data_IF_404881756749
#
_entry.id   IF_404881756749
#
_cell.length_a   1.000
_cell.length_b   1.000
_cell.length_c   1.000
_cell.angle_alpha   90.00
_cell.angle_beta   90.00
_cell.angle_gamma   90.00
#
_symmetry.space_group_name_H-M   'P 1'
#
loop_
_entity.id
_entity.type
_entity.pdbx_description
1 polymer ?
#
# COMPACT_ATOMS: atom_id res chain seq x y z
N UNK A 1 -22.83 8.24 -14.64
CA UNK A 1 -23.05 9.38 -13.65
C UNK A 1 -22.18 8.64 -12.20
N UNK A 2 -22.09 7.66 -12.38
CA UNK A 2 -21.64 7.03 -10.75
C UNK A 2 -20.13 7.26 -10.84
N UNK A 3 -18.80 6.80 -12.42
CA UNK A 3 -18.26 6.95 -12.64
C UNK A 3 -17.54 8.32 -12.51
N UNK A 4 -18.01 9.05 -12.78
CA UNK A 4 -17.63 10.79 -12.59
C UNK A 4 -17.43 11.15 -11.16
N UNK A 5 -18.40 10.52 -10.06
CA UNK A 5 -18.57 11.28 -8.96
C UNK A 5 -17.26 10.15 -8.01
N UNK A 6 -16.35 8.56 -8.01
CA UNK A 6 -16.07 8.32 -8.00
C UNK A 6 -14.80 8.89 -8.52
N UNK A 7 -14.32 9.28 -9.30
CA UNK A 7 -13.17 10.08 -10.03
C UNK A 7 -13.13 11.49 -9.53
N UNK A 8 -14.29 12.07 -8.94
CA UNK A 8 -14.00 12.91 -8.53
C UNK A 8 -13.83 13.01 -6.83
N UNK A 9 -14.00 12.18 -5.91
CA UNK A 9 -14.15 11.90 -4.77
C UNK A 9 -12.33 11.31 -4.51
N UNK A 10 -12.05 10.26 -5.67
CA UNK A 10 -10.47 9.75 -6.08
C UNK A 10 -9.41 10.90 -6.44
N UNK A 11 -10.40 12.64 -7.35
CA UNK A 11 -8.86 13.47 -7.41
C UNK A 11 -9.07 13.83 -6.03
N UNK A 12 -9.70 14.74 -5.23
CA UNK A 12 -10.30 15.39 -4.69
C UNK A 12 -9.32 14.39 -2.89
N UNK A 13 -8.85 13.37 -2.99
CA UNK A 13 -8.37 12.95 -2.00
C UNK A 13 -6.46 12.82 -2.84
N UNK A 14 -6.45 13.16 -3.79
CA UNK A 14 -5.56 13.24 -4.93
C UNK A 14 -4.43 14.00 -4.55
N UNK A 15 -5.42 15.34 -4.60
CA UNK A 15 -5.06 16.57 -4.25
C UNK A 15 -4.13 16.63 -3.14
N UNK A 16 -4.29 16.17 -2.07
CA UNK A 16 -3.44 15.78 -0.65
C UNK A 16 -2.27 15.17 -1.13
N UNK A 17 -2.23 14.72 -1.66
CA UNK A 17 -0.83 14.15 -2.27
C UNK A 17 0.03 14.70 -3.38
N UNK A 18 -0.31 15.66 -4.19
CA UNK A 18 -0.05 16.61 -5.40
C UNK A 18 -0.52 15.78 -6.47
N UNK A 19 -1.53 14.64 -6.79
CA UNK A 19 -1.93 14.24 -8.06
C UNK A 19 -3.47 14.98 -8.08
N UNK A 20 -2.97 15.54 -9.03
CA UNK A 20 -4.46 16.65 -10.20
C UNK A 20 -5.51 16.05 -10.58
N UNK A 21 -5.17 14.91 -10.82
CA UNK A 21 -5.93 13.74 -11.24
C UNK A 21 -5.97 12.30 -11.28
N UNK A 22 -6.73 12.05 -10.75
CA UNK A 22 -6.87 10.54 -10.39
C UNK A 22 -7.77 9.61 -11.15
N UNK A 23 -7.48 8.28 -11.74
CA UNK A 23 -8.17 7.76 -12.38
C UNK A 23 -8.73 6.44 -11.78
N UNK A 24 -9.69 6.18 -11.56
CA UNK A 24 -10.59 4.55 -10.69
C UNK A 24 -10.79 4.05 -11.98
N UNK A 25 -10.22 2.86 -12.14
CA UNK A 25 -10.75 1.76 -12.37
C UNK A 25 -11.34 0.85 -12.23
N UNK A 26 -12.71 0.58 -12.47
CA UNK A 26 -13.66 -0.29 -11.25
C UNK A 26 -13.65 -2.11 -12.05
N UNK A 27 -13.30 -2.55 -10.68
CA UNK A 27 -12.79 -4.18 -11.33
C UNK A 27 -14.19 -4.94 -10.76
N UNK A 28 -14.99 -5.89 -11.00
CA UNK A 28 -15.67 -7.01 -10.68
C UNK A 28 -14.75 -8.30 -10.14
N UNK A 29 -13.71 -8.44 -10.94
CA UNK A 29 -12.43 -9.74 -10.69
C UNK A 29 -11.99 -9.66 -9.81
N UNK A 30 -11.66 -8.92 -8.96
CA UNK A 30 -11.11 -8.42 -7.57
C UNK A 30 -12.10 -7.67 -6.68
N UNK A 31 -13.55 -7.76 -6.21
CA UNK A 31 -14.42 -7.16 -5.97
C UNK A 31 -13.93 -6.27 -4.36
N UNK A 32 -12.93 -6.50 -3.80
CA UNK A 32 -12.54 -5.50 -2.53
C UNK A 32 -11.36 -5.55 -2.63
N UNK A 33 -11.02 -4.42 -3.78
CA UNK A 33 -9.37 -4.16 -4.12
C UNK A 33 -9.60 -2.10 -3.88
N UNK A 34 -8.65 -1.78 -3.38
CA UNK A 34 -8.14 -0.38 -3.63
C UNK A 34 -6.88 -0.48 -3.72
N UNK A 35 -6.30 -0.17 -4.87
CA UNK A 35 -5.04 -0.22 -5.07
C UNK A 35 -4.48 0.32 -6.18
N UNK A 36 -3.62 1.29 -6.23
CA UNK A 36 -2.36 1.72 -7.23
C UNK A 36 -1.79 0.95 -8.21
N UNK A 37 -2.13 1.05 -9.83
CA UNK A 37 -1.24 0.23 -10.57
C UNK A 37 -0.51 1.52 -11.83
N UNK A 38 -0.49 2.59 -11.63
CA UNK A 38 -0.21 3.28 -12.83
C UNK A 38 0.67 4.98 -11.98
N UNK A 39 1.62 5.75 -11.95
CA UNK A 39 1.61 6.66 -11.79
C UNK A 39 1.09 7.84 -12.88
N UNK A 40 1.40 7.53 -13.79
CA UNK A 40 1.51 8.52 -15.36
C UNK A 40 0.12 7.85 -16.25
N UNK A 41 -0.84 8.72 -16.10
CA UNK A 41 -1.67 9.14 -15.08
C UNK A 41 -1.68 8.19 -13.98
N UNK A 42 -1.89 8.73 -12.75
CA UNK A 42 -2.46 7.65 -11.52
C UNK A 42 -3.31 6.86 -11.81
N UNK A 43 -3.49 6.06 -11.81
CA UNK A 43 -4.22 5.26 -11.92
C UNK A 43 -4.37 4.03 -10.43
N UNK A 44 -6.10 3.96 -10.15
CA UNK A 44 -6.54 2.79 -9.06
C UNK A 44 -7.34 2.08 -10.00
N UNK A 45 -6.99 0.55 -9.09
CA UNK A 45 -7.91 -0.33 -9.63
C UNK A 45 -8.60 0.08 -8.03
N UNK A 46 -9.88 -0.19 -8.68
CA UNK A 46 -11.32 -0.29 -7.31
C UNK A 46 -12.25 -1.45 -7.62
N UNK A 47 -12.14 -2.31 -6.24
CA UNK A 47 -13.40 -3.47 -6.48
C UNK A 47 -14.80 -2.80 -6.84
N UNK A 48 -16.03 -3.45 -7.50
CA UNK A 48 -16.83 -3.10 -7.31
C UNK A 48 -18.06 -2.77 -5.82
N UNK A 49 -17.63 -4.19 -5.49
CA UNK A 49 -18.13 -4.46 -3.59
C UNK A 49 -17.89 -3.41 -3.01
N UNK A 50 -16.72 -2.60 -3.36
CA UNK A 50 -16.18 -1.73 -2.59
C UNK A 50 -17.19 -0.41 -2.51
N UNK A 51 -17.03 0.10 -3.84
CA UNK A 51 -17.98 1.24 -4.12
C UNK A 51 -19.43 0.66 -3.76
N UNK A 52 -20.00 -0.08 -3.62
CA UNK A 52 -21.36 -0.71 -3.08
C UNK A 52 -21.47 -0.40 -1.44
N UNK A 53 -20.60 -1.07 -0.59
CA UNK A 53 -20.57 -1.18 0.24
C UNK A 53 -19.61 -0.27 1.64
N UNK A 54 -19.29 1.25 0.94
CA UNK A 54 -18.54 2.36 1.35
C UNK A 54 -19.44 3.32 1.49
N UNK A 55 -19.22 4.03 2.46
CA UNK A 55 -19.36 5.56 2.06
C UNK A 55 -18.68 6.65 1.72
N UNK A 56 -18.99 7.64 1.71
CA UNK A 56 -17.74 8.33 1.31
C UNK A 56 -16.49 8.89 1.95
N UNK A 57 -16.92 8.85 3.32
CA UNK A 57 -15.59 9.07 4.30
C UNK A 57 -15.09 7.72 4.03
N UNK A 58 -15.25 6.43 4.62
CA UNK A 58 -14.70 5.22 3.87
C UNK A 58 -13.61 5.13 2.19
N UNK A 59 -14.27 5.74 1.24
CA UNK A 59 -13.98 5.69 0.11
C UNK A 59 -12.78 6.86 0.40
N UNK A 60 -12.69 8.18 1.05
CA UNK A 60 -11.76 9.06 1.04
C UNK A 60 -10.50 8.45 1.59
N UNK A 61 -10.71 7.72 2.61
CA UNK A 61 -9.62 6.85 3.45
C UNK A 61 -9.11 5.84 2.22
N UNK A 62 -9.45 5.22 1.79
CA UNK A 62 -9.49 4.44 0.56
C UNK A 62 -8.38 5.20 -0.24
N UNK A 63 -8.52 5.84 -0.86
CA UNK A 63 -8.26 7.06 -1.64
C UNK A 63 -6.50 7.54 -1.57
N UNK A 64 -6.73 8.40 -0.11
CA UNK A 64 -6.10 8.74 0.29
C UNK A 64 -4.64 7.86 0.96
N UNK A 65 -5.23 6.83 1.19
CA UNK A 65 -4.53 5.07 1.27
C UNK A 65 -3.62 4.69 0.03
N UNK A 66 -4.63 4.60 -0.98
CA UNK A 66 -3.89 4.40 -1.97
C UNK A 66 -3.12 5.65 -2.72
N UNK A 67 -3.18 6.86 -2.78
CA UNK A 67 -2.73 7.90 -3.18
C UNK A 67 -0.83 7.78 -2.52
N UNK A 68 -1.27 7.88 -1.34
CA UNK A 68 0.02 7.74 -0.61
C UNK A 68 1.20 6.54 -1.15
N UNK A 69 0.46 5.31 -0.78
CA UNK A 69 1.11 3.88 -1.84
C UNK A 69 1.47 4.74 -2.98
N UNK A 70 1.08 5.31 -3.50
CA UNK A 70 1.59 5.79 -5.11
C UNK A 70 2.41 6.37 -5.48
N UNK A 71 2.88 7.76 -4.20
CA UNK A 71 3.36 8.64 -4.13
C UNK A 71 4.73 7.88 -3.71
N UNK A 72 4.68 7.32 -2.60
CA UNK A 72 6.24 6.53 -1.96
C UNK A 72 6.77 5.46 -3.25
N UNK A 73 6.38 5.46 -4.08
CA UNK A 73 6.89 4.21 -5.34
C UNK A 73 6.53 2.88 -4.85
N UNK A 74 5.48 2.29 -4.20
CA UNK A 74 5.57 1.32 -3.31
C UNK A 74 4.07 0.20 -3.93
N UNK A 75 3.85 0.40 -5.00
CA UNK A 75 2.65 0.26 -5.77
C UNK A 75 2.80 -1.26 -5.92
N UNK A 76 3.79 -1.70 -6.33
CA UNK A 76 4.14 -3.00 -7.05
C UNK A 76 4.78 -3.81 -5.22
N UNK A 77 4.98 -3.43 -4.83
CA UNK A 77 5.29 -4.21 -3.54
C UNK A 77 4.07 -4.61 -2.41
N UNK A 78 2.81 -3.17 -2.85
CA UNK A 78 1.79 -3.71 -1.74
C UNK A 78 0.67 -5.23 -2.75
N UNK A 79 0.93 -4.92 -4.28
CA UNK A 79 0.60 -5.74 -5.00
C UNK A 79 0.90 -7.04 -5.54
N UNK A 80 1.93 -7.34 -5.04
CA UNK A 80 3.03 -8.63 -4.76
C UNK A 80 2.78 -9.76 -3.76
N UNK A 81 2.84 -11.44 -4.07
CA UNK A 81 2.71 -12.00 -3.27
C UNK A 81 4.22 -11.78 -2.82
N UNK A 82 4.19 -11.90 -1.31
CA UNK A 82 5.22 -11.76 -0.46
C UNK A 82 6.70 -12.53 -0.92
N UNK A 83 6.39 -13.78 -1.30
CA UNK A 83 7.28 -14.67 -1.79
C UNK A 83 7.87 -14.50 -3.15
N UNK A 84 6.93 -13.68 -4.14
CA UNK A 84 7.31 -13.68 -5.46
C UNK A 84 8.16 -12.22 -5.20
N UNK A 85 7.67 -10.95 -4.13
CA UNK A 85 8.57 -9.69 -4.06
C UNK A 85 10.18 -10.19 -3.63
N UNK A 86 10.16 -11.52 -2.51
CA UNK A 86 11.18 -11.54 -2.37
C UNK A 86 12.23 -12.30 -3.31
N UNK A 87 11.96 -13.27 -4.32
CA UNK A 87 12.22 -13.41 -5.32
C UNK A 87 12.96 -12.77 -6.39
N UNK A 88 11.89 -11.75 -6.72
CA UNK A 88 12.20 -10.79 -7.35
C UNK A 88 13.48 -9.81 -7.03
N UNK A 89 13.31 -9.15 -5.77
CA UNK A 89 14.23 -8.29 -4.78
C UNK A 89 15.51 -9.71 -4.76
N UNK A 90 15.95 -10.55 -4.48
CA UNK A 90 16.88 -11.54 -4.66
C UNK A 90 17.26 -11.93 -6.15
N UNK A 91 16.93 -11.64 -6.68
CA UNK A 91 17.44 -11.80 -8.49
C UNK A 91 18.12 -10.70 -8.78
N UNK A 92 17.73 -9.24 -8.59
CA UNK A 92 18.24 -8.18 -8.53
C UNK A 92 19.28 -7.85 -7.79
N UNK A 93 19.64 -8.59 -7.08
CA UNK A 93 20.80 -8.85 -6.19
C UNK A 93 21.43 -9.60 -6.78
N UNK A 94 21.39 -10.95 -7.22
CA UNK A 94 22.01 -11.82 -7.61
C UNK A 94 22.63 -11.23 -9.05
N UNK A 95 21.67 -10.27 -9.87
CA UNK A 95 22.31 -10.07 -11.10
C UNK A 95 23.50 -8.72 -11.13
N UNK A 96 23.85 -7.98 -10.00
CA UNK A 96 24.67 -7.33 -9.49
C UNK A 96 25.83 -8.02 -8.54
N UNK A 97 25.33 -9.04 -7.59
CA UNK A 97 26.46 -10.03 -7.24
C UNK A 97 26.02 -11.46 -7.40
N UNK A 98 26.85 -11.37 -8.06
CA UNK A 98 26.41 -13.55 -8.84
C UNK A 98 26.74 -14.15 -7.54
N UNK A 99 28.06 -13.45 -6.98
CA UNK A 99 27.92 -14.70 -5.30
C UNK A 99 26.47 -14.74 -4.31
N UNK A 100 25.70 -13.42 -4.30
CA UNK A 100 24.66 -13.37 -3.66
C UNK A 100 23.40 -14.61 -4.00
N UNK A 101 23.86 -15.79 -2.94
CA UNK A 101 22.74 -16.90 -3.01
C UNK A 101 22.09 -17.14 -1.43
N UNK A 102 20.52 -16.60 -1.59
CA UNK A 102 19.67 -16.62 -0.33
C UNK A 102 19.52 -18.11 -0.30
N UNK A 103 19.48 -18.95 1.29
CA UNK A 103 19.61 -20.08 1.80
C UNK A 103 18.23 -20.70 0.99
N UNK A 104 17.94 -21.70 0.31
CA UNK A 104 16.78 -22.37 -0.03
C UNK A 104 16.41 -22.53 -1.21
N UNK A 105 16.78 -21.13 -1.87
CA UNK A 105 16.70 -21.08 -3.43
C UNK A 105 17.37 -21.63 -4.10
N UNK A 106 16.53 -21.83 -5.35
CA UNK A 106 17.55 -22.42 -6.48
C UNK A 106 17.83 -21.65 -7.50
N UNK A 107 19.68 -21.42 -7.80
CA UNK A 107 20.45 -20.61 -7.92
C UNK A 107 19.82 -20.29 -9.85
N UNK A 108 19.57 -21.58 -10.62
CA UNK A 108 18.96 -21.34 -11.87
C UNK A 108 17.67 -20.31 -11.78
N UNK A 109 16.64 -20.81 -11.31
CA UNK A 109 15.58 -19.70 -11.17
C UNK A 109 15.90 -18.35 -10.43
N UNK A 110 16.74 -18.05 -9.46
CA UNK A 110 17.40 -16.75 -9.12
C UNK A 110 17.85 -16.49 -9.82
N UNK A 111 18.77 -16.69 -10.57
CA UNK A 111 19.27 -16.07 -12.54
C UNK A 111 18.40 -15.66 -13.30
N UNK A 112 17.84 -16.50 -13.87
CA UNK A 112 16.25 -16.53 -14.93
C UNK A 112 15.20 -14.92 -14.26
N UNK A 113 14.85 -15.03 -13.03
CA UNK A 113 14.30 -14.08 -12.33
C UNK A 113 15.17 -12.41 -12.33
N UNK A 114 16.66 -12.58 -11.75
CA UNK A 114 17.80 -12.00 -12.23
C UNK A 114 17.01 -10.96 -13.40
N UNK A 115 17.73 -11.80 -14.22
CA UNK A 115 17.80 -11.37 -15.83
C UNK A 115 16.49 -10.36 -15.96
N UNK A 116 15.08 -11.11 -16.01
CA UNK A 116 14.17 -10.51 -16.13
C UNK A 116 13.54 -9.36 -15.60
N UNK A 117 13.88 -9.19 -14.38
CA UNK A 117 14.42 -7.62 -13.76
C UNK A 117 15.01 -6.92 -14.23
N UNK A 118 15.98 -7.11 -14.23
CA UNK A 118 17.01 -6.24 -14.84
C UNK A 118 16.86 -6.00 -16.84
N UNK A 119 16.13 -6.53 -17.19
CA UNK A 119 16.05 -6.45 -18.98
C UNK A 119 14.27 -5.48 -18.77
N UNK A 120 13.71 -5.69 -17.51
CA UNK A 120 12.64 -4.40 -17.37
C UNK A 120 13.21 -3.26 -17.24
N UNK A 121 13.97 -3.00 -16.24
CA UNK A 121 14.57 -1.35 -15.76
C UNK A 121 15.31 -0.80 -17.48
N UNK A 122 14.66 0.84 -17.77
CA UNK A 122 15.25 1.46 -18.13
C UNK A 122 17.13 2.04 -18.03
N UNK A 123 17.74 1.37 -18.78
CA UNK A 123 19.27 1.45 -18.96
C UNK A 123 19.85 2.22 -17.77
N UNK A 124 19.45 3.91 -17.66
CA UNK A 124 19.91 4.55 -16.72
C UNK A 124 19.70 3.96 -15.50
N UNK A 125 18.53 3.58 -14.85
CA UNK A 125 18.01 2.87 -13.62
C UNK A 125 19.11 1.68 -13.56
N UNK A 126 19.22 0.75 -14.11
CA UNK A 126 20.38 -0.02 -14.25
C UNK A 126 21.65 0.40 -13.64
N UNK A 127 22.46 1.30 -14.27
CA UNK A 127 23.72 1.63 -13.89
C UNK A 127 23.60 2.00 -12.38
N UNK A 128 22.70 2.96 -11.91
CA UNK A 128 22.33 3.20 -10.62
C UNK A 128 22.57 2.31 -9.11
N UNK A 129 21.66 1.19 -9.86
CA UNK A 129 21.11 0.03 -9.09
C UNK A 129 21.54 -0.90 -8.20
N UNK A 130 22.96 -1.52 -8.84
CA UNK A 130 24.13 -2.65 -8.51
C UNK A 130 24.54 -1.99 -6.94
N UNK A 131 24.66 -0.63 -6.48
CA UNK A 131 25.49 -0.78 -5.32
C UNK A 131 24.08 -0.62 -4.25
N UNK A 132 22.94 -0.03 -4.92
CA UNK A 132 21.94 0.03 -3.93
C UNK A 132 21.30 -1.34 -3.44
N UNK A 133 20.99 -2.21 -4.71
CA UNK A 133 20.83 -3.42 -3.87
C UNK A 133 21.53 -4.38 -3.27
N UNK A 134 22.88 -4.48 -3.28
CA UNK A 134 24.18 -5.22 -2.44
C UNK A 134 23.75 -4.64 -1.13
N UNK A 135 23.78 -3.44 -0.90
CA UNK A 135 23.38 -2.83 0.19
C UNK A 135 22.11 -3.10 0.78
N UNK A 136 21.10 -2.83 0.43
CA UNK A 136 19.47 -3.36 0.57
C UNK A 136 19.94 -4.80 1.10
N UNK A 137 20.01 -5.56 0.43
CA UNK A 137 20.51 -7.08 1.28
C UNK A 137 21.07 -7.23 2.40
N UNK A 138 22.14 -6.63 2.29
CA UNK A 138 23.23 -7.22 3.23
C UNK A 138 22.85 -6.23 4.82
N UNK A 139 21.54 -5.38 4.80
CA UNK A 139 21.13 -4.22 5.46
C UNK A 139 20.76 -5.19 7.04
N UNK A 140 20.87 -4.99 8.14
CA UNK A 140 20.76 -5.98 9.34
C UNK A 140 19.34 -5.84 9.18
N UNK A 141 18.00 -6.73 9.76
CA UNK A 141 17.04 -6.89 9.47
C UNK A 141 16.14 -6.46 8.48
N UNK A 142 16.52 -6.51 7.29
CA UNK A 142 15.85 -6.50 5.86
C UNK A 142 15.11 -7.58 5.99
N UNK A 143 13.59 -7.50 5.61
CA UNK A 143 13.06 -8.47 5.24
C UNK A 143 12.26 -8.12 4.08
N UNK A 144 12.33 -8.57 2.59
CA UNK A 144 11.93 -8.26 1.65
C UNK A 144 10.28 -8.76 1.55
N UNK A 145 10.00 -9.81 2.50
CA UNK A 145 8.55 -9.94 2.18
C UNK A 145 7.70 -9.55 2.86
N UNK A 146 7.81 -8.49 4.29
CA UNK A 146 7.04 -7.78 5.15
C UNK A 146 7.01 -6.36 4.37
N UNK A 147 7.76 -6.00 3.41
CA UNK A 147 7.75 -4.46 2.10
C UNK A 147 6.12 -4.21 2.20
N UNK A 148 5.54 -5.50 1.80
CA UNK A 148 4.22 -5.15 1.44
C UNK A 148 2.73 -4.47 2.34
N UNK A 149 3.40 -5.53 3.57
CA UNK A 149 2.58 -4.74 4.60
C UNK A 149 3.12 -3.64 5.17
N UNK A 150 4.36 -3.23 5.06
CA UNK A 150 4.68 -1.83 5.81
C UNK A 150 4.45 -1.03 4.67
N UNK A 151 4.03 -1.28 3.51
CA UNK A 151 3.48 0.04 2.26
C UNK A 151 2.14 0.16 2.34
N UNK A 152 1.13 -1.09 3.27
CA UNK A 152 -0.13 -1.12 3.70
C UNK A 152 -0.30 0.05 4.55
N UNK A 153 0.69 -0.28 5.36
CA UNK A 153 0.51 0.34 7.12
C UNK A 153 1.06 1.96 6.79
N UNK A 154 1.95 1.88 6.02
CA UNK A 154 2.19 3.70 5.64
C UNK A 154 1.10 4.04 5.28
N UNK A 155 0.35 4.00 4.14
CA UNK A 155 -0.81 4.35 2.92
C UNK A 155 -1.91 4.54 4.29
N UNK A 156 -2.08 3.55 5.55
CA UNK A 156 -3.06 3.19 6.47
C UNK A 156 -2.70 4.78 7.26
N UNK A 157 -1.65 4.74 7.95
CA UNK A 157 -1.04 5.50 8.80
C UNK A 157 -1.42 7.48 8.13
N UNK A 158 -0.90 7.61 6.89
CA UNK A 158 -1.03 8.80 6.27
C UNK A 158 -2.49 9.25 5.78
N UNK A 159 -3.71 7.87 5.46
CA UNK A 159 -4.51 8.41 5.05
C UNK A 159 -5.66 8.55 6.30
N UNK A 160 -4.93 7.80 7.46
CA UNK A 160 -6.07 8.44 8.94
C UNK A 160 -5.53 9.50 8.87
N UNK A 161 -4.29 10.46 9.08
CA UNK A 161 -3.69 11.69 9.87
C UNK A 161 -4.49 12.28 8.78
N UNK A 162 -4.73 12.18 6.87
CA UNK A 162 -5.31 13.05 6.56
C UNK A 162 -6.74 13.21 6.49
N UNK A 163 -7.29 12.00 6.72
CA UNK A 163 -8.66 12.32 7.06
C UNK A 163 -9.38 12.36 8.08
N UNK A 164 -8.70 11.69 9.55
CA UNK A 164 -9.03 12.24 11.09
C UNK A 164 -10.40 11.31 11.57
N UNK A 165 -10.49 10.34 10.36
CA UNK A 165 -11.50 9.77 10.75
C UNK A 165 -11.65 8.04 10.66
N UNK A 166 -11.38 7.81 12.49
CA UNK A 166 -10.51 6.46 12.68
C UNK A 166 -11.95 5.63 12.54
N UNK A 167 -13.09 5.78 12.57
CA UNK A 167 -13.90 4.64 12.53
C UNK A 167 -14.09 4.29 11.02
N UNK A 168 -14.28 5.26 10.17
CA UNK A 168 -14.24 5.03 8.94
C UNK A 168 -13.29 4.83 8.46
N UNK A 169 -11.85 5.25 8.77
CA UNK A 169 -10.95 3.90 8.30
C UNK A 169 -10.30 2.60 8.85
N UNK A 170 -10.91 2.30 9.90
CA UNK A 170 -11.14 0.69 10.37
C UNK A 170 -12.46 0.41 9.76
N UNK A 171 -13.82 0.88 9.90
CA UNK A 171 -14.40 0.19 8.73
C UNK A 171 -14.04 -0.25 7.18
N UNK A 172 -13.68 0.75 6.81
CA UNK A 172 -12.79 0.30 5.23
C UNK A 172 -11.86 -0.24 5.27
N UNK A 173 -11.09 -0.67 6.19
CA UNK A 173 -10.58 -2.06 6.39
C UNK A 173 -10.66 -3.09 6.14
N UNK A 174 -11.63 -2.93 7.30
CA UNK A 174 -12.62 -4.43 7.88
C UNK A 174 -13.48 -4.56 6.28
N UNK A 175 -14.36 -3.74 5.28
CA UNK A 175 -14.54 -4.10 3.78
C UNK A 175 -13.85 -4.40 3.05
N UNK A 176 -12.39 -4.14 2.84
CA UNK A 176 -11.69 -4.77 2.26
C UNK A 176 -11.26 -6.04 2.70
N UNK A 177 -11.25 -6.70 3.59
CA UNK A 177 -11.24 -7.91 4.19
C UNK A 177 -13.02 -8.63 4.36
N UNK A 178 -13.70 -8.19 3.43
CA UNK A 178 -15.08 -8.62 3.57
C UNK A 178 -15.60 -8.64 4.53
N UNK A 179 -15.98 -7.56 5.60
CA UNK A 179 -16.19 -7.69 6.46
C UNK A 179 -17.08 -6.37 6.59
N UNK A 180 -17.90 -6.50 7.83
CA UNK A 180 -18.74 -4.91 8.18
C UNK A 180 -18.20 -4.89 10.08
N UNK A 181 -18.08 -3.74 10.24
CA UNK A 181 -17.92 -3.06 11.47
C UNK A 181 -19.73 -2.98 12.24
N UNK A 182 -19.88 -3.76 12.10
CA UNK A 182 -21.51 -4.03 13.03
C UNK A 182 -21.19 -5.28 14.66
N UNK A 183 -22.71 -4.65 15.15
CA UNK A 183 -22.30 -5.38 16.62
C UNK A 183 -22.33 -4.22 17.31
N UNK A 184 -22.22 -5.09 18.59
CA UNK A 184 -22.18 -4.10 19.76
C UNK A 184 -20.49 -4.05 20.61
N UNK A 185 -20.30 -2.97 21.19
CA UNK A 185 -18.68 -2.95 21.32
C UNK A 185 -17.79 -4.21 21.32
N UNK A 186 -18.00 -4.83 22.35
CA UNK A 186 -17.17 -6.46 22.37
C UNK A 186 -16.96 -6.72 20.87
N UNK A 187 -18.42 -6.90 20.30
CA UNK A 187 -18.17 -7.61 19.11
C UNK A 187 -17.41 -6.69 18.04
N UNK A 188 -17.52 -5.40 18.02
CA UNK A 188 -16.49 -4.95 17.10
C UNK A 188 -15.46 -4.89 17.26
N UNK A 189 -14.62 -4.92 18.87
CA UNK A 189 -13.44 -5.25 19.08
C UNK A 189 -13.02 -6.64 18.91
N UNK A 190 -13.75 -7.53 18.68
CA UNK A 190 -12.87 -9.01 18.19
C UNK A 190 -13.29 -8.84 16.84
N UNK A 191 -13.96 -8.22 15.82
CA UNK A 191 -13.79 -8.33 14.49
C UNK A 191 -12.36 -7.22 13.96
N UNK A 192 -12.08 -6.65 14.90
CA UNK A 192 -10.86 -5.54 14.39
C UNK A 192 -9.43 -6.31 15.01
N UNK A 193 -9.56 -6.93 15.52
CA UNK A 193 -8.63 -8.41 15.97
C UNK A 193 -8.42 -9.50 14.61
N UNK A 194 -9.07 -9.63 14.32
CA UNK A 194 -8.97 -10.75 12.99
C UNK A 194 -8.59 -10.21 11.20
N UNK A 195 -7.85 -8.67 11.58
CA UNK A 195 -7.64 -8.07 10.89
C UNK A 195 -6.54 -7.00 11.17
N UNK A 196 -4.90 -7.76 10.62
CA UNK A 196 -3.96 -7.28 11.28
C UNK A 196 -3.77 -5.77 11.31
N UNK A 197 -4.23 -4.88 9.70
CA UNK A 197 -4.33 -3.73 9.84
C UNK A 197 -5.25 -3.10 10.20
N UNK A 198 -6.19 -3.54 11.04
CA UNK A 198 -6.74 -2.94 12.14
C UNK A 198 -6.25 -2.80 13.24
N UNK A 199 -5.71 -3.57 13.76
CA UNK A 199 -5.05 -3.75 14.93
C UNK A 199 -3.72 -2.62 14.80
N UNK A 200 -3.00 -2.64 14.04
CA UNK A 200 -2.10 -1.74 13.61
C UNK A 200 -2.07 -0.17 13.53
N UNK A 201 -3.45 -0.22 13.01
CA UNK A 201 -3.73 1.49 12.59
C UNK A 201 -4.51 1.89 14.13
N UNK A 202 -5.10 1.33 14.99
CA UNK A 202 -5.78 1.59 16.19
C UNK A 202 -4.28 1.52 17.17
N UNK A 203 -3.65 0.95 17.19
CA UNK A 203 -2.02 1.23 18.17
C UNK A 203 -1.77 2.41 17.44
N UNK A 204 -1.63 2.91 16.48
CA UNK A 204 -0.82 4.08 15.95
C UNK A 204 -1.99 5.07 15.97
N UNK A 205 -3.26 4.85 16.40
CA UNK A 205 -4.31 6.18 16.39
C UNK A 205 -3.80 6.92 17.68
N UNK A 206 -3.67 6.33 18.76
CA UNK A 206 -3.01 6.49 20.36
C UNK A 206 -1.67 6.52 20.44
N UNK A 207 -1.12 6.83 19.81
CA UNK A 207 0.46 6.57 19.47
C UNK A 207 1.02 7.67 19.56
N UNK A 208 1.79 8.39 20.20
CA UNK A 208 2.69 9.75 20.57
C UNK A 208 2.79 10.41 19.09
N UNK A 209 2.97 9.56 18.27
CA UNK A 209 3.72 9.78 16.73
C UNK A 209 2.61 10.09 16.01
N UNK A 210 1.45 9.95 16.22
CA UNK A 210 0.15 10.36 15.70
C UNK A 210 -0.47 11.50 16.04
N UNK A 211 -0.64 11.98 17.44
CA UNK A 211 -0.65 13.05 18.17
C UNK A 211 0.26 14.12 17.72
N UNK A 212 1.54 14.09 17.77
CA UNK A 212 2.68 15.00 17.21
C UNK A 212 2.30 15.19 15.69
N UNK A 213 2.20 14.41 14.51
CA UNK A 213 1.81 14.09 13.24
C UNK A 213 0.42 15.12 13.18
N UNK A 214 -0.69 15.03 13.68
CA UNK A 214 -1.95 15.62 13.75
C UNK A 214 -1.52 17.08 14.56
N UNK A 215 -1.03 17.50 15.34
CA UNK A 215 0.04 19.34 15.66
C UNK A 215 0.26 19.53 14.69
N UNK A 216 1.78 19.05 14.01
CA UNK A 216 2.42 19.69 13.11
C UNK A 216 1.39 19.77 11.75
N UNK A 217 0.25 19.37 11.71
CA UNK A 217 -0.55 19.63 10.32
C UNK A 217 -1.70 20.30 10.93
N UNK A 218 -1.28 20.92 12.08
CA UNK A 218 -2.12 22.06 11.90
C UNK A 218 -4.16 21.57 12.78
N UNK A 219 -4.43 20.31 12.76
CA UNK A 219 -5.20 19.31 12.96
C UNK A 219 -5.36 19.77 14.51
N UNK A 220 -5.33 19.98 15.45
CA UNK A 220 -5.48 20.25 16.71
C UNK A 220 -5.70 22.00 17.03
N UNK A 221 -5.50 22.64 16.20
CA UNK A 221 -6.02 24.26 16.06
C UNK A 221 -7.60 24.45 15.32
N UNK A 222 -8.21 23.78 15.53
CA UNK A 222 -9.95 23.83 14.95
C UNK A 222 -10.92 23.45 15.94
#
# INVERSE_FOLDING_TARGET
PREHHVRAEASEAGKWFGFSDVHPRVTHTVPRVCVPISLNPLTLVVGAELLETTNTRERTFLFARACEIAKAGLSVALRSPPAQLAMALAGLVHAYDPNYLPEGVDPTQLADIGQRVVKALPRRVRDEMGPLAVEMAGRPGFDPRSIGLAAGDLGNRVALLATGDLVAALSALLKLNGRALEGDTRRRAELLRTVPETASLLRFAVAEEYLDARHRAGADSL
#
